data_IF_737132853813
#
_entry.id   IF_737132853813
#
_cell.length_a   1.000
_cell.length_b   1.000
_cell.length_c   1.000
_cell.angle_alpha   90.00
_cell.angle_beta   90.00
_cell.angle_gamma   90.00
#
_symmetry.space_group_name_H-M   'P 1'
#
loop_
_entity.id
_entity.type
_entity.pdbx_description
1 polymer ?
#
# COMPACT_ATOMS: atom_id res chain seq x y z
N UNK A 1 7.56 -7.06 3.72
CA UNK A 1 7.54 -6.03 2.67
C UNK A 1 8.63 -6.56 1.84
N UNK A 2 9.65 -6.82 2.13
CA UNK A 2 10.71 -7.67 0.79
C UNK A 2 9.72 -9.16 0.02
N UNK A 3 9.25 -9.71 0.55
CA UNK A 3 8.32 -10.98 0.38
C UNK A 3 7.52 -10.16 -0.73
N UNK A 4 6.82 -9.43 0.29
CA UNK A 4 5.50 -8.96 -0.98
C UNK A 4 6.25 -8.59 -1.78
N UNK A 5 6.82 -7.76 -2.08
CA UNK A 5 7.95 -6.66 -3.57
C UNK A 5 8.44 -7.91 -4.26
N UNK A 6 8.92 -9.12 -3.22
CA UNK A 6 9.26 -10.18 -4.87
C UNK A 6 8.25 -11.02 -5.46
N UNK A 7 6.85 -10.77 -4.77
CA UNK A 7 6.14 -11.32 -5.62
C UNK A 7 5.33 -10.31 -6.79
N UNK A 8 5.45 -9.25 -6.27
CA UNK A 8 5.47 -7.69 -7.42
C UNK A 8 6.33 -7.67 -8.43
N UNK A 9 7.11 -8.14 -7.85
CA UNK A 9 8.33 -7.94 -9.17
C UNK A 9 8.18 -9.61 -9.95
N UNK A 10 8.09 -10.66 -9.96
CA UNK A 10 7.49 -11.78 -10.32
C UNK A 10 6.52 -11.68 -10.89
N UNK A 11 5.49 -11.19 -10.52
CA UNK A 11 4.32 -10.67 -11.55
C UNK A 11 4.47 -9.48 -12.94
N UNK A 12 5.55 -8.76 -12.36
CA UNK A 12 6.18 -8.03 -13.80
C UNK A 12 5.56 -6.71 -13.26
N UNK A 13 5.18 -6.01 -11.74
CA UNK A 13 4.98 -4.85 -11.63
C UNK A 13 6.44 -4.37 -11.26
N UNK A 14 6.23 -2.89 -10.86
CA UNK A 14 7.54 -2.33 -10.81
C UNK A 14 7.84 -2.13 -8.96
N UNK A 15 8.40 -2.73 -8.45
CA UNK A 15 8.88 -2.58 -7.03
C UNK A 15 9.28 -1.20 -6.50
N UNK A 16 8.49 -1.59 -5.31
CA UNK A 16 8.52 0.35 -4.43
C UNK A 16 7.36 0.88 -4.97
N UNK A 17 6.47 0.28 -6.01
CA UNK A 17 5.55 1.79 -6.70
C UNK A 17 4.70 0.21 -7.62
N UNK A 18 4.40 -0.99 -7.49
CA UNK A 18 3.11 -1.63 -7.79
C UNK A 18 2.78 -2.55 -6.95
N UNK A 19 3.38 -2.53 -5.49
CA UNK A 19 2.57 -3.46 -4.59
C UNK A 19 1.24 -3.47 -4.34
N UNK A 20 0.63 -2.36 -4.69
CA UNK A 20 -1.25 -1.70 -4.78
C UNK A 20 -1.63 -2.69 -5.61
N UNK A 21 -0.94 -2.51 -7.31
CA UNK A 21 -1.74 -3.27 -8.31
C UNK A 21 -1.42 -5.23 -7.90
N UNK A 22 -0.06 -5.61 -7.08
CA UNK A 22 -0.72 -6.79 -6.85
C UNK A 22 -1.44 -7.00 -5.98
N UNK A 23 -1.80 -5.99 -4.98
CA UNK A 23 -3.24 -5.85 -4.08
C UNK A 23 -4.24 -6.37 -4.31
N UNK A 24 -4.71 -5.01 -5.72
CA UNK A 24 -5.61 -5.01 -6.56
C UNK A 24 -5.76 -6.20 -7.32
N UNK A 25 -4.71 -6.96 -8.21
CA UNK A 25 -4.56 -8.24 -8.70
C UNK A 25 -5.48 -9.59 -7.93
N UNK A 26 -4.83 -9.72 -6.61
CA UNK A 26 -5.85 -10.84 -5.72
C UNK A 26 -7.13 -11.05 -5.65
N UNK A 27 -7.87 -10.13 -5.56
CA UNK A 27 -9.56 -10.63 -5.64
C UNK A 27 -9.74 -11.53 -7.27
N UNK A 28 -8.82 -11.64 -8.55
CA UNK A 28 -9.40 -12.27 -9.15
C UNK A 28 -8.86 -13.63 -9.63
N UNK A 29 -8.21 -13.99 -8.08
CA UNK A 29 -7.29 -15.05 -7.83
C UNK A 29 -7.62 -15.83 -7.30
N UNK A 30 -7.15 -17.36 -7.07
CA UNK A 30 -7.59 -18.04 -5.81
C UNK A 30 -5.90 -18.47 -5.22
N UNK A 31 -6.28 -18.60 -3.75
CA UNK A 31 -4.78 -18.64 -2.91
C UNK A 31 -4.72 -20.06 -3.14
N UNK A 32 -4.09 -21.05 -3.87
CA UNK A 32 -4.04 -22.16 -4.18
C UNK A 32 -2.32 -21.93 -3.56
N UNK A 33 -1.43 -21.22 -4.23
CA UNK A 33 -0.31 -21.37 -3.35
C UNK A 33 0.36 -20.81 -2.36
N UNK A 34 -0.66 -20.83 -1.56
CA UNK A 34 -0.76 -20.82 -0.17
C UNK A 34 0.60 -21.53 0.78
N UNK A 35 -0.01 -23.02 0.70
CA UNK A 35 0.90 -23.86 1.57
C UNK A 35 2.39 -23.81 0.60
N UNK A 36 2.30 -23.86 -0.44
CA UNK A 36 3.79 -23.88 -1.29
C UNK A 36 4.85 -22.60 -1.14
N UNK A 37 3.85 -21.41 -0.55
CA UNK A 37 4.67 -20.33 0.06
C UNK A 37 5.35 -20.62 1.03
N UNK A 38 4.54 -20.84 2.46
CA UNK A 38 4.52 -20.94 3.73
C UNK A 38 5.76 -22.57 3.91
N UNK A 39 5.53 -23.57 2.64
CA UNK A 39 6.64 -24.66 2.97
C UNK A 39 7.73 -24.42 2.72
N UNK A 40 8.37 -23.30 1.50
CA UNK A 40 9.49 -23.57 1.01
C UNK A 40 9.79 -22.15 1.15
N UNK A 41 9.04 -20.76 1.41
CA UNK A 41 9.53 -19.29 0.93
C UNK A 41 10.10 -18.59 2.49
N UNK A 42 8.89 -19.24 3.19
CA UNK A 42 8.51 -18.45 4.68
C UNK A 42 8.67 -19.58 6.11
N UNK A 43 9.26 -19.44 7.08
CA UNK A 43 8.86 -19.87 8.16
C UNK A 43 8.13 -19.07 9.19
N UNK A 44 6.83 -19.17 9.38
CA UNK A 44 6.03 -18.46 10.54
C UNK A 44 5.90 -19.01 11.83
N UNK A 45 6.29 -18.63 12.58
CA UNK A 45 6.00 -18.99 13.76
C UNK A 45 4.77 -18.77 14.45
N UNK A 46 4.19 -19.26 15.78
CA UNK A 46 3.53 -18.87 16.55
C UNK A 46 2.98 -17.31 16.72
N UNK A 47 3.75 -16.56 17.49
CA UNK A 47 3.53 -15.19 17.46
C UNK A 47 3.95 -14.69 16.24
N UNK A 48 3.56 -15.02 15.09
CA UNK A 48 3.58 -13.97 13.72
C UNK A 48 4.98 -13.95 13.47
N UNK A 49 6.21 -13.66 14.26
CA UNK A 49 7.54 -13.86 13.96
C UNK A 49 8.28 -14.82 12.64
N UNK A 50 8.70 -14.02 11.19
CA UNK A 50 9.17 -14.86 10.68
C UNK A 50 10.66 -14.97 10.21
N UNK A 51 11.02 -16.03 9.01
CA UNK A 51 12.00 -16.32 8.63
C UNK A 51 11.96 -16.51 6.86
N UNK A 52 12.74 -15.66 6.24
CA UNK A 52 12.23 -16.05 5.05
C UNK A 52 14.10 -17.15 4.49
N UNK A 53 13.81 -17.92 3.80
CA UNK A 53 14.50 -18.82 3.03
C UNK A 53 15.65 -17.96 1.51
N UNK A 54 16.63 -17.44 2.13
CA UNK A 54 17.17 -16.08 1.44
C UNK A 54 17.69 -17.12 0.13
N UNK A 55 17.57 -18.44 0.19
CA UNK A 55 17.88 -19.30 -1.48
C UNK A 55 17.31 -19.04 -2.30
N UNK A 56 15.58 -18.55 -2.04
CA UNK A 56 15.23 -18.39 -3.25
C UNK A 56 15.06 -16.23 -3.82
N UNK A 57 15.72 -15.80 -3.60
CA UNK A 57 15.81 -14.45 -3.36
C UNK A 57 17.27 -14.04 -3.73
N UNK A 58 17.67 -12.81 -4.52
CA UNK A 58 18.48 -12.31 -5.11
C UNK A 58 18.84 -10.90 -4.42
N UNK A 59 17.80 -10.24 -3.73
CA UNK A 59 17.79 -8.75 -3.16
C UNK A 59 18.39 -8.62 -2.73
N UNK A 60 19.24 -9.21 -2.12
CA UNK A 60 20.40 -8.92 -0.89
C UNK A 60 21.69 -9.06 -1.73
N UNK A 61 22.11 -9.04 -2.91
CA UNK A 61 22.95 -9.14 -3.74
C UNK A 61 23.16 -8.92 -4.74
N UNK A 62 21.80 -9.13 -5.54
CA UNK A 62 22.02 -8.72 -7.18
C UNK A 62 20.98 -7.66 -7.49
N UNK A 63 20.23 -7.47 -8.93
CA UNK A 63 19.62 -7.21 -9.14
C UNK A 63 18.34 -7.14 -9.82
N UNK A 64 17.74 -8.46 -9.63
CA UNK A 64 16.44 -9.15 -9.37
C UNK A 64 16.39 -9.27 -8.01
N UNK A 65 14.56 -9.20 -7.72
CA UNK A 65 14.13 -9.51 -6.53
C UNK A 65 14.30 -11.61 -6.36
N UNK A 66 14.18 -11.69 -7.02
CA UNK A 66 13.57 -13.53 -7.14
C UNK A 66 14.80 -14.25 -8.29
N UNK A 67 15.42 -15.53 -8.33
CA UNK A 67 16.13 -16.10 -8.77
C UNK A 67 15.06 -17.44 -9.58
N UNK A 68 16.24 -18.46 -10.21
CA UNK A 68 15.70 -19.40 -11.17
C UNK A 68 15.30 -20.31 -9.75
N UNK A 69 15.68 -20.79 -8.57
CA UNK A 69 15.17 -21.38 -7.83
C UNK A 69 13.75 -21.05 -7.71
N UNK A 70 13.24 -19.79 -7.14
CA UNK A 70 11.91 -19.30 -7.06
C UNK A 70 10.85 -19.59 -8.38
N UNK A 71 11.18 -19.46 -9.87
CA UNK A 71 10.69 -19.67 -10.87
C UNK A 71 10.75 -21.44 -10.80
N UNK A 72 11.31 -21.92 -10.43
CA UNK A 72 11.23 -23.37 -10.55
C UNK A 72 10.55 -23.50 -9.59
N UNK A 73 10.42 -23.46 -8.75
CA UNK A 73 9.05 -23.48 -7.55
C UNK A 73 7.80 -23.12 -7.96
N UNK A 74 7.48 -22.44 -8.76
CA UNK A 74 6.19 -21.98 -9.24
C UNK A 74 6.06 -22.77 -10.85
N UNK A 75 7.08 -22.52 -11.43
CA UNK A 75 7.12 -23.78 -12.60
C UNK A 75 6.84 -22.33 -13.94
N UNK A 76 6.99 -21.24 -13.45
CA UNK A 76 6.63 -20.13 -14.54
C UNK A 76 7.54 -19.55 -14.51
N UNK A 77 8.57 -18.39 -15.21
CA UNK A 77 9.25 -16.95 -15.26
C UNK A 77 8.97 -16.11 -14.43
N UNK A 78 9.68 -15.02 -14.11
CA UNK A 78 9.40 -13.70 -13.90
C UNK A 78 8.47 -12.80 -14.86
N UNK A 79 7.08 -12.69 -15.32
CA UNK A 79 7.18 -12.16 -16.35
C UNK A 79 7.23 -11.01 -16.68
N UNK A 80 7.27 -10.79 -18.07
CA UNK A 80 7.45 -9.77 -19.05
C UNK A 80 6.51 -8.76 -19.23
N UNK A 81 6.43 -7.46 -18.49
CA UNK A 81 5.29 -6.47 -18.18
C UNK A 81 4.92 -6.08 -19.85
N UNK A 82 6.28 -6.06 -20.81
CA UNK A 82 5.87 -5.21 -21.75
C UNK A 82 4.89 -6.40 -23.16
N UNK A 83 6.06 -7.82 -22.93
CA UNK A 83 5.15 -8.85 -23.99
C UNK A 83 4.44 -9.88 -23.46
N UNK A 84 3.93 -10.13 -22.37
CA UNK A 84 2.81 -10.93 -21.41
C UNK A 84 1.63 -10.30 -20.88
N UNK A 85 0.55 -10.88 -20.93
CA UNK A 85 -0.65 -10.84 -20.42
C UNK A 85 -0.77 -11.48 -19.11
N UNK A 86 -1.27 -10.57 -18.17
CA UNK A 86 -1.57 -11.14 -16.89
C UNK A 86 -2.78 -12.64 -17.39
N UNK A 87 -2.39 -13.70 -16.51
CA UNK A 87 -3.22 -14.58 -16.65
C UNK A 87 -3.43 -14.84 -15.44
N UNK A 88 -4.47 -16.18 -15.20
CA UNK A 88 -4.77 -17.16 -14.37
C UNK A 88 -3.84 -17.27 -12.77
N UNK A 89 -2.70 -17.40 -13.36
CA UNK A 89 -1.64 -17.90 -12.93
C UNK A 89 -1.18 -17.21 -11.79
N UNK A 90 -1.13 -15.36 -12.69
CA UNK A 90 -0.57 -14.46 -12.05
C UNK A 90 -1.42 -13.97 -10.85
N UNK A 91 -2.96 -14.14 -11.14
CA UNK A 91 -4.24 -13.67 -10.51
C UNK A 91 -3.91 -14.79 -9.04
N UNK A 92 -3.81 -15.99 -9.06
CA UNK A 92 -3.92 -16.87 -8.12
C UNK A 92 -2.17 -16.46 -6.97
N UNK A 93 -1.45 -16.43 -8.05
CA UNK A 93 -0.13 -16.08 -7.06
C UNK A 93 -0.46 -14.91 -6.36
N UNK A 94 -1.07 -13.61 -6.77
CA UNK A 94 -1.25 -12.61 -6.29
C UNK A 94 -2.20 -13.08 -5.02
N UNK A 95 -3.15 -13.58 -4.99
CA UNK A 95 -4.49 -14.06 -4.08
C UNK A 95 -3.47 -14.82 -2.80
N UNK A 96 -2.58 -15.67 -3.60
CA UNK A 96 -1.65 -16.58 -2.09
C UNK A 96 -0.58 -15.82 -1.34
N UNK A 97 -0.01 -14.85 -2.16
CA UNK A 97 1.01 -13.99 -1.14
C UNK A 97 -0.21 -12.79 -0.21
N UNK A 98 -0.68 -12.10 -0.99
CA UNK A 98 -1.90 -11.48 -0.17
C UNK A 98 -2.66 -12.57 1.41
N UNK A 99 -2.94 -13.73 0.80
CA UNK A 99 -3.36 -14.32 2.20
C UNK A 99 -1.96 -14.80 3.16
N UNK A 100 -1.30 -15.18 2.63
CA UNK A 100 0.20 -15.15 3.67
C UNK A 100 0.58 -13.87 4.28
N UNK A 101 0.46 -12.60 3.82
CA UNK A 101 0.68 -11.15 4.27
C UNK A 101 -0.42 -10.69 5.12
N UNK A 102 -1.74 -11.42 5.02
CA UNK A 102 -2.91 -11.55 6.16
C UNK A 102 -2.78 -11.82 7.47
N UNK A 103 -2.12 -13.60 7.01
CA UNK A 103 -2.09 -14.40 8.14
C UNK A 103 -1.23 -14.12 9.25
N UNK A 104 0.11 -13.59 8.28
CA UNK A 104 0.98 -12.88 9.38
C UNK A 104 0.79 -11.77 10.22
N UNK A 105 0.13 -10.28 9.64
CA UNK A 105 0.04 -9.50 10.29
C UNK A 105 -0.90 -9.84 11.76
N UNK A 106 -2.08 -10.77 11.16
CA UNK A 106 -3.03 -11.33 12.07
C UNK A 106 -2.58 -11.68 13.52
N UNK A 107 -1.33 -12.72 12.67
CA UNK A 107 -0.95 -13.43 13.60
C UNK A 107 0.11 -12.28 15.24
N UNK A 108 1.05 -11.30 14.25
CA UNK A 108 1.67 -10.41 14.98
C UNK A 108 0.64 -9.24 15.48
N UNK A 109 -0.62 -9.03 15.40
CA UNK A 109 -1.63 -8.55 16.03
C UNK A 109 -2.02 -8.53 17.35
N UNK A 110 -2.21 -10.63 17.07
CA UNK A 110 -2.93 -11.44 18.28
C UNK A 110 -1.81 -10.96 19.07
N UNK A 111 -0.44 -11.36 18.70
CA UNK A 111 0.88 -11.36 19.98
C UNK A 111 0.74 -10.32 20.44
N UNK A 112 0.82 -9.42 20.00
CA UNK A 112 1.09 -8.20 20.94
C UNK A 112 0.07 -7.37 21.78
N UNK A 113 -1.23 -7.85 21.42
CA UNK A 113 -2.72 -7.68 22.05
C UNK A 113 -2.54 -8.91 23.14
N UNK A 114 -2.05 -9.95 22.95
CA UNK A 114 -1.84 -11.08 24.04
C UNK A 114 -0.54 -10.39 25.26
N UNK A 115 0.22 -10.14 24.92
CA UNK A 115 2.03 -9.56 25.12
C UNK A 115 1.54 -7.97 25.92
N UNK A 116 0.75 -7.22 25.22
CA UNK A 116 0.79 -5.96 26.27
C UNK A 116 -0.36 -5.12 26.64
N UNK A 117 -1.58 -5.90 26.34
CA UNK A 117 -3.19 -5.74 26.60
C UNK A 117 -3.47 -4.48 26.29
N UNK A 118 -2.70 -3.85 25.22
CA UNK A 118 -3.32 -2.33 25.10
C UNK A 118 -4.24 -2.27 23.96
N UNK A 119 -5.44 -1.34 24.14
CA UNK A 119 -6.43 -1.25 23.27
C UNK A 119 -6.25 -0.66 21.91
N UNK A 120 -5.49 -0.23 21.62
CA UNK A 120 -5.04 0.75 20.68
C UNK A 120 -3.53 0.18 19.79
N UNK A 121 -3.97 -0.22 18.26
CA UNK A 121 -2.50 -0.46 17.45
C UNK A 121 -2.37 0.74 16.88
N UNK A 122 -1.05 1.10 16.63
CA UNK A 122 -0.48 2.04 15.64
C UNK A 122 -0.10 1.08 14.35
N UNK A 123 -0.07 1.67 13.13
CA UNK A 123 0.62 0.71 12.01
C UNK A 123 1.22 1.87 11.26
N UNK A 124 2.68 1.28 10.66
CA UNK A 124 3.58 1.99 10.55
C UNK A 124 4.02 1.18 9.22
N UNK A 125 5.39 2.06 8.16
CA UNK A 125 5.79 0.85 7.30
C UNK A 125 5.16 0.52 6.04
N UNK A 126 5.90 0.32 5.07
CA UNK A 126 4.97 -0.17 3.76
C UNK A 126 4.08 -1.18 3.76
N UNK A 127 4.07 -2.01 4.41
CA UNK A 127 2.57 -2.76 4.18
C UNK A 127 1.79 -2.28 5.07
N UNK A 128 1.89 -1.70 6.21
CA UNK A 128 0.57 -0.79 6.64
C UNK A 128 -0.43 0.05 5.65
N UNK A 129 0.08 0.10 4.23
CA UNK A 129 -0.58 0.44 3.32
C UNK A 129 -1.26 -0.71 2.72
N UNK A 130 -1.31 -1.86 3.31
CA UNK A 130 -2.09 -3.09 2.68
C UNK A 130 -3.34 -2.72 3.04
N UNK A 131 -4.76 -1.75 2.77
CA UNK A 131 -5.55 -1.86 3.56
C UNK A 131 -6.73 -3.25 3.51
N UNK A 132 -6.47 -3.69 2.50
CA UNK A 132 -7.04 -5.20 2.57
C UNK A 132 -6.69 -5.92 4.15
N UNK A 133 -5.35 -6.19 4.38
CA UNK A 133 -4.66 -6.72 5.43
C UNK A 133 -5.40 -5.99 6.74
N UNK A 134 -5.15 -4.85 6.73
CA UNK A 134 -5.75 -3.91 7.69
C UNK A 134 -7.48 -3.73 8.07
N UNK A 135 -8.20 -3.83 7.22
CA UNK A 135 -9.33 -4.38 7.13
C UNK A 135 -9.66 -5.59 7.32
N UNK A 136 -8.73 -6.49 7.56
CA UNK A 136 -9.22 -7.86 8.46
C UNK A 136 -8.69 -7.90 9.80
N UNK A 137 -7.78 -7.08 9.82
CA UNK A 137 -6.73 -6.98 11.65
C UNK A 137 -8.12 -6.68 11.61
N UNK A 138 -9.34 -4.92 11.29
CA UNK A 138 -9.80 -4.72 12.48
C UNK A 138 -11.46 -4.89 12.26
N UNK A 139 -11.49 -5.86 11.18
CA UNK A 139 -12.75 -6.80 11.35
C UNK A 139 -12.66 -8.06 12.54
N UNK A 140 -11.30 -8.39 12.97
CA UNK A 140 -11.13 -9.52 14.19
C UNK A 140 -11.68 -8.41 15.34
N UNK A 141 -11.81 -7.67 15.67
CA UNK A 141 -11.71 -6.65 17.15
C UNK A 141 -10.77 -7.32 18.16
N UNK A 142 -9.48 -7.09 17.52
CA UNK A 142 -8.36 -7.89 18.70
C UNK A 142 -7.61 -6.55 18.86
N UNK A 143 -8.11 -5.30 18.32
CA UNK A 143 -8.28 -3.60 19.36
C UNK A 143 -9.23 -3.11 18.94
N UNK A 144 -9.23 -2.13 19.93
CA UNK A 144 -10.44 -1.22 20.49
C UNK A 144 -10.50 -0.28 19.07
N UNK A 145 -9.00 0.30 18.95
CA UNK A 145 -8.99 1.16 17.88
C UNK A 145 -7.60 0.96 17.04
N UNK A 146 -7.47 1.04 15.44
CA UNK A 146 -6.09 1.20 14.69
C UNK A 146 -6.30 2.64 13.76
N UNK A 147 -4.76 2.88 14.18
CA UNK A 147 -4.34 3.74 13.82
C UNK A 147 -3.20 3.48 12.71
N UNK A 148 -3.53 4.11 11.44
CA UNK A 148 -2.45 3.70 10.41
C UNK A 148 -1.85 5.11 9.44
N UNK A 149 -0.67 5.48 9.87
CA UNK A 149 0.11 6.78 9.44
C UNK A 149 -0.78 6.64 8.05
N UNK A 150 -1.07 7.85 7.21
CA UNK A 150 -1.42 7.75 5.70
C UNK A 150 -0.36 7.75 5.03
N UNK A 151 1.25 8.41 5.29
CA UNK A 151 2.29 8.28 4.85
C UNK A 151 3.10 7.21 5.62
N UNK A 152 2.93 6.29 5.30
CA UNK A 152 2.96 4.84 6.16
C UNK A 152 4.61 4.63 5.78
N UNK A 153 4.76 4.89 4.78
CA UNK A 153 6.40 3.60 3.69
C UNK A 153 7.02 5.20 4.32
N UNK A 154 8.10 5.18 3.11
CA UNK A 154 9.47 6.05 3.18
C UNK A 154 9.28 7.82 3.34
N UNK A 155 8.06 8.20 2.72
CA UNK A 155 7.54 9.77 3.27
C UNK A 155 7.11 10.13 4.43
N UNK A 156 6.66 9.31 5.07
CA UNK A 156 6.81 9.30 6.24
C UNK A 156 8.05 9.19 7.30
N UNK A 157 9.02 9.29 6.83
CA UNK A 157 10.54 9.00 7.07
C UNK A 157 10.92 10.53 7.37
N UNK A 158 10.33 11.53 6.80
CA UNK A 158 10.63 12.75 7.18
C UNK A 158 9.84 13.69 8.20
N UNK A 159 8.70 13.34 8.40
CA UNK A 159 7.96 13.71 9.71
C UNK A 159 8.32 13.21 10.60
N UNK A 160 8.81 11.74 10.37
CA UNK A 160 9.06 11.22 12.16
C UNK A 160 10.42 11.33 12.42
N UNK A 161 11.64 11.84 11.23
CA UNK A 161 12.92 11.68 12.13
C UNK A 161 12.67 13.62 12.40
N UNK A 162 11.78 14.66 11.84
CA UNK A 162 11.56 15.60 12.83
C UNK A 162 11.07 15.46 14.11
N UNK A 163 9.72 14.90 14.03
CA UNK A 163 9.30 14.35 15.30
C UNK A 163 10.32 14.12 16.18
N UNK A 164 10.98 12.87 15.73
CA UNK A 164 11.93 12.11 16.71
C UNK A 164 13.38 13.07 17.16
N UNK A 165 13.42 13.90 16.23
CA UNK A 165 14.65 15.38 16.70
C UNK A 165 14.19 15.97 17.72
N UNK A 166 12.44 16.23 17.27
CA UNK A 166 11.79 17.72 18.42
C UNK A 166 11.73 16.80 19.68
N UNK A 167 10.85 15.66 19.84
CA UNK A 167 10.75 15.30 21.11
C UNK A 167 11.71 14.20 21.91
N UNK A 168 12.41 13.39 21.28
CA UNK A 168 13.38 12.71 22.02
C UNK A 168 14.88 13.42 21.71
N UNK A 169 15.54 13.82 21.07
CA UNK A 169 16.94 14.27 21.24
C UNK A 169 16.46 15.45 22.06
N UNK A 170 15.66 16.76 21.41
CA UNK A 170 15.45 17.79 22.40
C UNK A 170 14.49 17.70 23.42
N UNK A 171 14.00 16.41 24.22
CA UNK A 171 13.03 16.17 24.89
C UNK A 171 12.10 17.41 25.25
N UNK A 172 11.41 17.84 23.70
CA UNK A 172 10.22 18.17 24.30
C UNK A 172 9.01 17.64 24.41
N UNK A 173 8.34 18.47 25.71
CA UNK A 173 7.07 17.51 26.09
C UNK A 173 6.42 17.36 24.80
N UNK A 174 5.58 16.51 24.83
CA UNK A 174 4.36 15.40 23.39
C UNK A 174 3.22 16.44 24.47
N UNK A 175 2.45 17.62 23.56
CA UNK A 175 1.11 17.86 23.78
C UNK A 175 0.47 16.87 22.77
N UNK A 176 -0.57 16.51 23.51
CA UNK A 176 -1.83 15.69 22.89
C UNK A 176 -2.58 16.71 22.43
N UNK A 177 -3.30 17.09 20.97
CA UNK A 177 -4.35 17.49 20.45
C UNK A 177 -5.46 16.68 20.18
N UNK A 178 -6.37 16.73 20.68
CA UNK A 178 -7.49 15.65 20.11
C UNK A 178 -8.34 15.81 19.34
N UNK A 179 -7.91 16.90 18.27
CA UNK A 179 -8.10 17.11 17.03
C UNK A 179 -6.93 16.24 16.03
N UNK A 180 -7.57 15.93 14.78
CA UNK A 180 -6.56 15.35 13.65
C UNK A 180 -5.51 16.65 13.79
N UNK A 181 -4.28 16.30 13.75
CA UNK A 181 -2.67 17.28 13.28
C UNK A 181 -2.99 16.48 12.16
N UNK A 182 -2.95 15.41 11.97
CA UNK A 182 -2.64 15.65 10.19
C UNK A 182 -3.61 15.78 9.28
N UNK A 183 -4.67 16.25 9.43
CA UNK A 183 -5.84 17.02 8.75
C UNK A 183 -6.65 15.88 7.78
N UNK A 184 -6.57 15.11 8.30
CA UNK A 184 -6.83 13.97 7.25
C UNK A 184 -6.24 13.62 5.86
N UNK A 185 -4.88 13.73 6.24
CA UNK A 185 -3.68 13.77 5.33
C UNK A 185 -3.55 14.85 4.26
N UNK A 186 -4.53 16.19 4.62
CA UNK A 186 -4.41 17.20 3.54
C UNK A 186 -3.42 18.23 3.99
N UNK A 187 -2.50 18.10 3.41
CA UNK A 187 -0.96 18.83 4.12
C UNK A 187 -0.43 19.27 2.97
N UNK A 188 -0.72 18.52 1.44
CA UNK A 188 0.00 19.25 0.38
C UNK A 188 -0.17 20.87 -0.27
N UNK A 189 -0.09 20.74 -1.47
CA UNK A 189 -0.44 22.39 -1.74
C UNK A 189 -2.16 22.40 -2.70
N UNK A 190 -2.30 23.47 -2.80
CA UNK A 190 -4.02 23.68 -2.65
C UNK A 190 -3.54 25.14 -4.17
N UNK A 191 -4.66 25.05 -4.75
CA UNK A 191 -4.57 25.97 -5.76
C UNK A 191 -6.29 26.87 -5.79
N UNK A 192 -6.33 27.96 -5.96
CA UNK A 192 -7.27 28.58 -6.29
C UNK A 192 -7.88 28.53 -7.81
N UNK A 193 -9.21 28.58 -8.17
CA UNK A 193 -9.60 28.69 -9.31
C UNK A 193 -9.03 29.41 -10.37
N UNK A 194 -8.33 30.57 -9.81
CA UNK A 194 -8.04 31.88 -10.53
C UNK A 194 -6.43 30.98 -10.89
N UNK A 195 -6.06 30.55 -10.06
CA UNK A 195 -4.14 30.43 -9.99
C UNK A 195 -4.28 29.01 -11.47
N UNK A 196 -5.75 27.84 -11.25
CA UNK A 196 -6.00 26.90 -12.16
C UNK A 196 -6.00 27.47 -13.81
N UNK A 197 -6.51 28.47 -13.77
CA UNK A 197 -6.85 29.15 -14.89
C UNK A 197 -5.75 29.89 -15.77
N UNK A 198 -5.45 30.64 -14.69
CA UNK A 198 -3.82 30.95 -15.14
C UNK A 198 -2.58 30.42 -16.02
N UNK A 199 -2.50 29.33 -15.15
CA UNK A 199 -1.80 28.36 -15.60
C UNK A 199 -1.90 27.01 -16.52
N UNK A 200 -3.51 27.06 -16.60
CA UNK A 200 -3.89 26.39 -17.87
C UNK A 200 -3.66 27.47 -19.05
N UNK A 201 -3.81 28.53 -19.26
CA UNK A 201 -3.25 29.59 -20.13
C UNK A 201 -2.10 29.35 -20.58
N UNK A 202 -1.65 29.81 -20.00
CA UNK A 202 -0.20 29.59 -19.77
C UNK A 202 0.33 28.45 -20.68
N UNK A 203 -0.44 27.12 -20.57
CA UNK A 203 0.39 25.78 -21.42
C UNK A 203 -0.50 25.80 -22.19
N UNK A 204 -1.26 26.77 -22.62
CA UNK A 204 -1.80 26.52 -24.03
C UNK A 204 -3.44 25.10 -24.01
N UNK A 205 -3.41 25.26 -23.03
CA UNK A 205 -4.51 24.10 -22.64
C UNK A 205 -5.66 24.69 -22.95
N UNK A 206 -6.90 23.78 -23.93
CA UNK A 206 -8.19 23.55 -23.89
C UNK A 206 -9.22 23.12 -22.76
N UNK A 207 -9.58 24.01 -22.23
CA UNK A 207 -10.74 23.57 -20.67
C UNK A 207 -11.89 24.32 -20.75
N UNK A 208 -13.03 23.73 -20.19
CA UNK A 208 -13.91 24.39 -20.02
C UNK A 208 -14.30 24.30 -18.46
N UNK A 209 -15.17 25.99 -18.08
CA UNK A 209 -15.12 25.51 -16.69
C UNK A 209 -17.10 25.58 -16.66
N UNK A 210 -17.22 24.54 -15.70
CA UNK A 210 -18.77 23.74 -15.35
C UNK A 210 -18.86 24.61 -13.62
N UNK A 211 -20.13 25.21 -13.51
CA UNK A 211 -20.63 24.99 -11.82
C UNK A 211 -20.63 23.66 -11.23
N UNK A 212 -20.60 23.36 -10.31
CA UNK A 212 -20.30 22.14 -9.35
C UNK A 212 -20.92 21.15 -9.75
N UNK A 213 -22.24 21.57 -9.84
CA UNK A 213 -23.99 20.35 -9.98
C UNK A 213 -23.65 19.82 -12.01
N UNK A 214 -22.97 20.65 -12.33
CA UNK A 214 -22.91 20.39 -14.00
C UNK A 214 -21.61 19.72 -14.12
N UNK A 215 -20.66 20.25 -13.06
CA UNK A 215 -19.43 19.46 -13.04
C UNK A 215 -19.93 17.80 -12.82
N UNK A 216 -20.24 17.64 -11.68
CA UNK A 216 -20.86 16.36 -11.48
C UNK A 216 -21.66 15.74 -12.03
N UNK A 217 -22.78 16.26 -12.96
CA UNK A 217 -23.90 15.24 -13.73
C UNK A 217 -23.00 14.73 -14.99
N UNK A 218 -22.03 16.00 -15.46
CA UNK A 218 -21.33 15.53 -16.83
C UNK A 218 -20.26 14.34 -16.25
N UNK A 219 -19.32 14.63 -14.96
CA UNK A 219 -18.70 13.15 -14.72
C UNK A 219 -19.06 11.96 -14.58
N UNK A 220 -20.46 11.97 -13.68
CA UNK A 220 -20.98 10.66 -13.70
C UNK A 220 -22.08 10.36 -14.59
N UNK A 221 -22.07 11.21 -15.82
CA UNK A 221 -22.67 10.58 -17.16
C UNK A 221 -21.44 9.80 -18.04
N UNK A 222 -20.13 10.53 -18.08
CA UNK A 222 -19.20 10.10 -18.89
C UNK A 222 -18.24 8.56 -17.86
N UNK A 223 -18.64 8.56 -16.67
CA UNK A 223 -18.45 7.38 -16.21
C UNK A 223 -18.89 6.35 -16.32
N UNK A 224 -20.66 6.25 -16.77
CA UNK A 224 -21.80 5.41 -17.23
C UNK A 224 -21.35 5.19 -18.28
N UNK A 225 -20.60 5.57 -19.05
CA UNK A 225 -20.04 5.36 -20.44
C UNK A 225 -18.67 4.57 -20.63
N UNK A 226 -18.40 4.09 -19.04
CA UNK A 226 -17.32 3.69 -18.89
C UNK A 226 -15.74 4.58 -19.15
N UNK A 227 -15.74 5.83 -19.83
CA UNK A 227 -15.02 6.81 -19.79
C UNK A 227 -13.93 6.88 -18.80
N UNK A 228 -12.47 6.92 -18.69
CA UNK A 228 -11.60 7.08 -17.60
C UNK A 228 -11.54 8.41 -17.29
N UNK A 229 -11.59 9.06 -16.25
CA UNK A 229 -11.66 10.05 -15.39
C UNK A 229 -10.48 10.67 -14.79
N UNK A 230 -9.62 11.20 -14.78
CA UNK A 230 -8.67 11.85 -13.20
C UNK A 230 -9.26 12.95 -13.41
N UNK A 231 -9.42 12.54 -11.91
CA UNK A 231 -10.15 13.77 -10.52
C UNK A 231 -8.98 14.47 -9.41
N UNK A 232 -9.00 16.12 -9.78
CA UNK A 232 -7.97 16.38 -9.00
C UNK A 232 -9.53 17.46 -8.23
N UNK A 233 -9.50 17.47 -6.46
CA UNK A 233 -10.00 18.53 -5.87
C UNK A 233 -9.42 18.88 -4.55
N UNK A 234 -9.56 20.46 -4.36
CA UNK A 234 -8.99 21.04 -3.21
C UNK A 234 -7.43 20.69 -2.42
N UNK A 235 -6.74 20.77 -1.30
CA UNK A 235 -6.12 20.33 -1.14
C UNK A 235 -5.29 18.87 -1.34
N UNK A 236 -4.41 18.96 -1.90
CA UNK A 236 -3.36 17.51 -2.06
C UNK A 236 -2.72 16.45 -0.70
N UNK A 237 -3.23 15.57 -1.32
CA UNK A 237 -2.82 14.79 0.48
C UNK A 237 -1.03 14.24 0.37
N UNK A 238 -0.76 14.52 1.58
CA UNK A 238 0.48 13.74 2.20
C UNK A 238 0.90 12.09 2.29
N UNK A 239 1.36 11.87 1.41
CA UNK A 239 1.33 10.55 1.23
C UNK A 239 1.65 9.57 -0.50
N UNK A 240 1.96 8.46 -0.17
CA UNK A 240 2.46 7.76 -1.82
C UNK A 240 0.95 7.52 -2.68
N UNK A 241 -0.27 7.92 -1.75
CA UNK A 241 -1.61 7.13 -2.93
C UNK A 241 -2.55 8.45 -2.58
N UNK A 242 -3.90 8.46 -3.43
CA UNK A 242 -4.71 9.84 -3.37
C UNK A 242 -5.49 8.59 -2.25
N UNK A 243 -6.39 9.32 -1.83
CA UNK A 243 -6.94 8.47 -0.04
C UNK A 243 -8.72 8.65 -0.56
N UNK A 244 -9.10 9.51 -1.43
CA UNK A 244 -10.61 9.64 -1.80
C UNK A 244 -10.93 10.28 -2.49
#
# INVERSE_FOLDING_TARGET
>A
GLLYSAFTYYTGFKVNSGEYKLMGLAPYGAPIYVDKIKNNLIDIKEDGSFHLDQAYFNYATGLTMTNKKFDNLFGQKVRDAKHEKLTQFHMDIAASIQKVTEDIMIKIAKSLKEEFNIPNLCLAGGVALNCVANGKILKQKIFDNIWIQPAAGDAGGSLGAALALWHIEQNNPRKVDHNDSMQGSYLGPEYSQKEIEEQLDKAGAKYEIFKDEELLDKTATDLSKEEAIGWFQGRMEFGPRALG
#
